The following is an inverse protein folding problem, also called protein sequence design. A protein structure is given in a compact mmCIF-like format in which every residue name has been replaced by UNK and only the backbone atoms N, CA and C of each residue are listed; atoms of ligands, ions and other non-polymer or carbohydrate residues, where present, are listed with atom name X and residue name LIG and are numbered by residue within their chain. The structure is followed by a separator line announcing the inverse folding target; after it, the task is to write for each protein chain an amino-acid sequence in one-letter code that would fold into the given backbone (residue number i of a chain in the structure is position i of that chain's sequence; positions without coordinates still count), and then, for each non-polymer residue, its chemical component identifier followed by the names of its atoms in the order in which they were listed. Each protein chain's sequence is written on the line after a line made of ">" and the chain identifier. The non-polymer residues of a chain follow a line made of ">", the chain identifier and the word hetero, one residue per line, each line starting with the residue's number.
data_IF_240395807910
#
_entry.id   IF_240395807910
#
_cell.length_a   1.000
_cell.length_b   1.000
_cell.length_c   1.000
_cell.angle_alpha   90.00
_cell.angle_beta   90.00
_cell.angle_gamma   90.00
#
_symmetry.space_group_name_H-M   'P 1'
#
loop_
_entity.id
_entity.type
_entity.pdbx_description
1 polymer ?
#
# COMPACT_ATOMS: atom_id res chain seq x y z
N UNK A 1 -7.49 -5.92 -25.64
CA UNK A 1 -7.54 -5.67 -24.17
C UNK A 1 -8.86 -4.94 -23.80
N UNK A 2 -9.93 -5.81 -22.83
CA UNK A 2 -10.95 -4.82 -22.19
C UNK A 2 -10.29 -3.91 -20.96
N UNK A 3 -10.55 -2.40 -21.02
CA UNK A 3 -10.01 -2.05 -20.12
C UNK A 3 -10.13 -1.98 -18.57
N UNK A 4 -11.01 -2.89 -18.40
CA UNK A 4 -11.84 -3.86 -17.30
C UNK A 4 -10.70 -4.75 -16.69
N UNK A 5 -10.25 -5.72 -17.59
CA UNK A 5 -8.89 -6.44 -17.08
C UNK A 5 -7.44 -5.59 -16.01
N UNK A 6 -7.24 -4.24 -16.85
CA UNK A 6 -6.56 -3.57 -16.31
C UNK A 6 -6.70 -2.96 -14.92
N UNK A 7 -8.04 -2.62 -14.78
CA UNK A 7 -8.60 -2.31 -13.83
C UNK A 7 -8.61 -3.28 -12.11
N UNK A 8 -9.21 -4.44 -12.94
CA UNK A 8 -9.13 -5.82 -11.93
C UNK A 8 -7.70 -6.07 -11.36
N UNK A 9 -6.74 -6.13 -12.69
CA UNK A 9 -5.29 -6.54 -11.84
C UNK A 9 -4.77 -5.54 -10.89
N UNK A 10 -4.79 -4.07 -11.24
CA UNK A 10 -4.48 -3.33 -10.47
C UNK A 10 -5.25 -3.16 -9.43
N UNK A 11 -6.27 -3.63 -8.78
CA UNK A 11 -7.42 -3.35 -7.81
C UNK A 11 -6.74 -4.75 -6.71
N UNK A 12 -6.28 -6.44 -7.63
CA UNK A 12 -5.66 -7.08 -7.26
C UNK A 12 -4.24 -6.59 -6.04
N UNK A 13 -3.32 -6.21 -7.28
CA UNK A 13 -1.99 -5.92 -6.76
C UNK A 13 -2.42 -4.84 -5.45
N UNK A 14 -3.52 -3.43 -5.18
CA UNK A 14 -3.44 -2.82 -4.65
C UNK A 14 -3.86 -3.53 -3.25
N UNK A 15 -4.80 -4.59 -3.24
CA UNK A 15 -5.34 -5.37 -2.19
C UNK A 15 -4.29 -6.28 -1.80
N UNK A 16 -3.47 -7.04 -2.21
CA UNK A 16 -2.65 -7.94 -1.84
C UNK A 16 -1.40 -6.76 -1.41
N UNK A 17 -1.06 -5.82 -1.95
CA UNK A 17 -0.02 -4.61 -1.57
C UNK A 17 -0.25 -4.35 0.07
N UNK A 18 -1.65 -3.72 0.27
CA UNK A 18 -1.71 -3.23 1.75
C UNK A 18 -1.88 -4.73 2.83
N UNK A 19 -2.76 -5.54 1.93
CA UNK A 19 -2.47 -6.93 2.79
C UNK A 19 -0.97 -7.04 3.75
N UNK A 20 -0.28 -7.66 2.67
CA UNK A 20 0.99 -7.61 2.88
C UNK A 20 1.64 -6.47 3.90
N UNK A 21 1.29 -5.67 3.42
CA UNK A 21 2.16 -4.23 4.17
C UNK A 21 1.46 -4.21 6.02
N UNK A 22 0.38 -4.85 6.04
CA UNK A 22 0.07 -4.86 7.78
C UNK A 22 0.44 -6.18 8.31
N UNK A 23 -0.04 -7.18 7.28
CA UNK A 23 -0.17 -8.40 7.76
C UNK A 23 1.26 -8.66 8.62
N UNK A 24 2.82 -8.31 8.00
CA UNK A 24 3.85 -8.92 8.35
C UNK A 24 4.22 -7.95 9.88
N UNK A 25 4.14 -6.92 9.54
CA UNK A 25 4.57 -6.14 10.76
C UNK A 25 3.20 -6.20 12.26
N UNK A 26 2.06 -6.59 11.52
CA UNK A 26 1.29 -6.71 13.17
C UNK A 26 1.45 -8.14 13.33
N UNK A 27 1.93 -9.67 12.78
CA UNK A 27 1.96 -10.71 13.00
C UNK A 27 3.39 -10.64 13.17
N UNK A 28 4.46 -10.09 13.01
CA UNK A 28 5.46 -10.08 13.30
C UNK A 28 6.17 -9.68 14.81
N UNK A 29 4.88 -8.63 15.51
CA UNK A 29 4.96 -7.53 16.49
C UNK A 29 4.08 -8.07 17.46
N UNK A 30 3.11 -9.10 17.15
CA UNK A 30 2.96 -9.90 18.01
C UNK A 30 3.33 -11.27 18.83
N UNK A 31 3.88 -12.17 17.53
CA UNK A 31 5.35 -12.83 17.58
C UNK A 31 6.15 -12.49 18.29
N UNK A 32 6.70 -11.70 18.23
CA UNK A 32 8.37 -10.91 19.05
C UNK A 32 7.48 -10.49 20.03
N UNK A 33 6.32 -9.66 20.32
CA UNK A 33 6.11 -9.40 21.56
C UNK A 33 5.56 -10.53 22.83
N UNK A 34 4.92 -11.40 22.04
CA UNK A 34 4.57 -12.49 22.92
C UNK A 34 5.85 -12.93 23.50
N UNK A 35 6.74 -12.99 22.50
CA UNK A 35 8.01 -14.24 23.11
C UNK A 35 8.69 -13.92 24.25
N UNK A 36 8.80 -11.73 24.02
CA UNK A 36 9.58 -11.08 24.61
C UNK A 36 8.68 -11.22 26.29
N UNK A 37 7.46 -10.87 26.34
CA UNK A 37 6.67 -11.15 27.00
C UNK A 37 7.33 -12.45 27.93
N UNK A 38 7.13 -13.35 27.35
CA UNK A 38 7.48 -14.95 28.11
C UNK A 38 8.67 -14.64 28.81
N UNK A 39 9.62 -14.29 27.93
CA UNK A 39 11.23 -14.22 28.37
C UNK A 39 11.29 -13.70 29.41
N UNK A 40 10.63 -12.39 29.93
CA UNK A 40 10.79 -11.58 30.80
C UNK A 40 10.13 -11.63 32.09
N UNK A 41 9.09 -12.26 31.94
CA UNK A 41 8.01 -12.43 32.69
C UNK A 41 7.12 -11.57 33.30
N UNK A 42 7.35 -10.65 32.16
CA UNK A 42 6.47 -9.43 31.87
C UNK A 42 4.72 -9.86 31.77
N UNK A 43 4.00 -8.98 32.30
CA UNK A 43 2.67 -8.84 32.15
C UNK A 43 2.85 -8.31 30.07
N UNK A 44 1.59 -8.64 29.44
CA UNK A 44 1.87 -8.17 28.17
C UNK A 44 2.07 -6.53 27.78
N UNK A 45 3.20 -6.00 28.37
CA UNK A 45 3.40 -4.70 27.70
C UNK A 45 4.68 -4.74 26.71
N UNK A 46 5.29 -5.63 26.20
CA UNK A 46 6.20 -5.76 25.08
C UNK A 46 5.22 -5.80 24.24
N UNK A 47 4.16 -6.71 24.15
CA UNK A 47 3.01 -7.35 23.03
C UNK A 47 2.42 -5.99 23.25
N UNK A 48 1.87 -4.89 23.58
CA UNK A 48 1.20 -3.73 23.22
C UNK A 48 1.89 -2.94 22.98
N UNK A 49 3.05 -2.54 23.04
CA UNK A 49 4.04 -1.44 22.41
C UNK A 49 4.33 -2.04 21.53
N UNK A 50 4.91 -3.18 20.83
CA UNK A 50 5.21 -3.78 19.50
C UNK A 50 3.91 -3.40 18.90
N UNK A 51 2.44 -3.91 19.26
CA UNK A 51 1.69 -3.73 18.32
C UNK A 51 1.64 -2.02 18.01
N UNK A 52 1.34 -1.31 19.08
CA UNK A 52 1.67 0.30 18.74
C UNK A 52 1.97 0.40 17.62
N UNK A 53 3.76 0.17 17.50
CA UNK A 53 4.74 0.79 16.76
C UNK A 53 4.42 -0.16 15.51
N UNK A 54 3.93 -1.12 15.33
CA UNK A 54 3.43 -1.90 13.76
C UNK A 54 2.22 -1.06 13.46
N UNK A 55 1.12 -0.70 14.33
CA UNK A 55 0.33 0.12 14.06
C UNK A 55 0.93 1.55 13.03
N UNK A 56 1.57 2.11 13.74
CA UNK A 56 1.91 3.51 13.68
C UNK A 56 2.90 3.26 11.92
N UNK A 57 3.69 2.20 11.97
CA UNK A 57 4.70 1.88 10.70
C UNK A 57 3.59 1.67 9.85
N UNK A 58 2.83 0.67 9.50
CA UNK A 58 1.14 0.21 8.70
C UNK A 58 0.88 1.63 8.31
N UNK A 59 0.58 2.43 9.38
CA UNK A 59 -0.26 3.48 9.08
C UNK A 59 0.56 4.73 8.18
N UNK A 60 1.58 5.05 8.45
CA UNK A 60 2.32 5.74 7.44
C UNK A 60 2.83 5.08 6.18
N UNK A 61 3.20 4.01 6.20
CA UNK A 61 3.03 3.23 5.16
C UNK A 61 2.08 2.98 4.09
N UNK A 62 0.91 2.99 4.51
CA UNK A 62 -0.38 2.91 3.69
C UNK A 62 -0.54 4.38 2.92
N UNK A 63 -0.25 5.54 3.79
CA UNK A 63 -0.66 6.61 3.45
C UNK A 63 0.24 7.11 2.14
N UNK A 64 1.33 6.29 2.52
CA UNK A 64 2.31 6.68 1.08
C UNK A 64 1.48 6.00 -0.23
N UNK A 65 1.52 4.61 0.31
CA UNK A 65 1.05 3.84 -1.16
C UNK A 65 -0.43 4.19 -1.74
N UNK A 66 -1.08 4.50 -0.65
CA UNK A 66 -2.35 5.32 -1.00
C UNK A 66 -2.28 6.70 -2.36
N UNK A 67 -1.59 6.63 -1.36
CA UNK A 67 -1.13 8.20 -2.61
C UNK A 67 -0.43 8.06 -3.71
N UNK A 68 0.48 6.94 -3.98
CA UNK A 68 0.80 6.68 -4.95
C UNK A 68 -0.27 5.86 -5.99
N UNK A 69 -0.62 5.18 -5.58
CA UNK A 69 -1.66 4.41 -5.95
C UNK A 69 -3.16 4.90 -6.36
N UNK A 70 -3.48 5.84 -6.19
CA UNK A 70 -4.34 6.95 -6.53
C UNK A 70 -3.88 7.69 -7.86
N UNK A 71 -2.22 8.34 -7.59
CA UNK A 71 -2.02 8.68 -9.18
C UNK A 71 -2.11 7.65 -10.17
N UNK A 72 -1.37 6.80 -10.20
CA UNK A 72 -1.86 5.65 -10.78
C UNK A 72 -3.27 5.54 -11.54
N UNK A 73 -4.04 5.28 -10.73
CA UNK A 73 -5.59 5.08 -11.08
C UNK A 73 -5.65 6.24 -11.78
N UNK A 74 -5.69 7.30 -11.93
CA UNK A 74 -6.36 8.77 -12.13
C UNK A 74 -5.25 8.97 -13.70
N UNK A 75 -4.36 8.31 -13.62
CA UNK A 75 -3.31 7.86 -14.95
C UNK A 75 -4.18 6.63 -15.46
N UNK A 76 -4.98 6.51 -15.49
CA UNK A 76 -5.37 5.06 -16.39
C UNK A 76 -6.99 5.50 -16.89
N UNK A 77 -7.46 6.20 -15.60
CA UNK A 77 -8.73 6.49 -15.87
C UNK A 77 -8.92 7.82 -17.24
N UNK A 78 -7.96 8.72 -16.77
CA UNK A 78 -8.16 9.54 -18.00
C UNK A 78 -6.82 9.70 -18.83
N UNK A 79 -7.02 8.89 -19.67
CA UNK A 79 -6.28 9.01 -21.26
C UNK A 79 -6.00 10.00 -21.70
N UNK A 80 -6.62 10.67 -22.16
CA UNK A 80 -6.93 12.13 -22.84
C UNK A 80 -5.81 13.07 -22.50
N UNK A 81 -4.84 13.28 -21.11
CA UNK A 81 -3.97 14.06 -20.40
C UNK A 81 -2.45 13.71 -21.13
N UNK A 82 -2.41 11.85 -21.94
CA UNK A 82 -1.28 11.86 -22.75
C UNK A 82 -1.43 12.35 -24.23
N UNK A 83 -2.63 12.65 -24.33
CA UNK A 83 -2.84 12.81 -26.08
C UNK A 83 -2.78 14.39 -26.19
N UNK A 84 -2.79 15.45 -25.26
CA UNK A 84 -2.45 17.16 -25.04
C UNK A 84 -0.91 16.75 -25.29
N UNK A 85 -0.05 16.26 -24.42
CA UNK A 85 1.53 16.32 -24.99
C UNK A 85 1.97 15.21 -25.89
N UNK A 86 1.47 14.84 -26.84
CA UNK A 86 2.08 14.49 -28.36
C UNK A 86 1.32 15.25 -29.04
N UNK A 87 2.10 16.79 -28.61
CA UNK A 87 1.57 17.67 -30.02
C UNK A 87 2.00 17.19 -31.16
N UNK A 88 1.89 17.22 -32.22
CA UNK A 88 1.56 16.43 -33.43
C UNK A 88 1.89 17.72 -34.44
N UNK A 89 3.17 17.61 -34.93
CA UNK A 89 3.38 19.25 -35.50
C UNK A 89 3.26 18.78 -37.06
N UNK A 90 2.90 17.88 -37.57
CA UNK A 90 1.94 17.68 -38.54
C UNK A 90 0.62 18.40 -38.69
N UNK A 91 0.10 18.96 -37.93
CA UNK A 91 -0.74 19.80 -37.60
C UNK A 91 -1.14 21.39 -38.11
N UNK A 92 0.40 21.91 -38.21
CA UNK A 92 0.92 22.87 -38.46
C UNK A 92 0.91 23.05 -40.34
N UNK A 93 -0.51 22.61 -40.96
CA UNK A 93 0.24 22.42 -42.64
C UNK A 93 -1.08 23.31 -43.10
#
# INVERSE_FOLDING_TARGET
>A
MSNEAVYYRLAMRIFADFGITIAIPSVGAALLGSWLDDRYETEPRYLIILLILALVLTAFSIYRKATYYGRVFNSLSNPSDKTSSYDDPSSRR
#
